data_IF_213609359888
#
_entry.id   IF_213609359888
#
_cell.length_a   1.000
_cell.length_b   1.000
_cell.length_c   1.000
_cell.angle_alpha   90.00
_cell.angle_beta   90.00
_cell.angle_gamma   90.00
#
_symmetry.space_group_name_H-M   'P 1'
#
loop_
_entity.id
_entity.type
_entity.pdbx_description
1 polymer ?
#
# COMPACT_ATOMS: atom_id res chain seq x y z
N UNK A 1 -4.34 -15.72 -11.84
CA UNK A 1 -3.68 -14.10 -10.94
C UNK A 1 -2.60 -14.79 -10.66
N UNK A 2 -2.08 -13.99 -10.87
CA UNK A 2 -0.20 -13.93 -10.22
C UNK A 2 -0.28 -13.31 -8.51
N UNK A 3 -0.87 -12.64 -7.85
CA UNK A 3 -1.20 -12.40 -6.44
C UNK A 3 -2.45 -13.31 -5.22
N UNK A 4 -1.26 -13.73 -4.53
CA UNK A 4 -2.32 -14.99 -3.74
C UNK A 4 -2.62 -14.07 -2.62
N UNK A 5 -3.25 -14.77 -1.63
CA UNK A 5 -3.57 -14.19 -0.30
C UNK A 5 -2.18 -14.22 0.64
N UNK A 6 -0.64 -15.00 0.23
CA UNK A 6 0.24 -14.89 0.96
C UNK A 6 1.21 -14.12 0.42
N UNK A 7 0.66 -13.28 -0.66
CA UNK A 7 1.48 -12.17 -0.64
C UNK A 7 0.95 -10.92 0.46
N UNK A 8 -0.61 -11.31 0.26
CA UNK A 8 -0.89 -10.04 0.87
C UNK A 8 -0.17 -10.05 2.58
N UNK A 9 -0.15 -11.21 2.92
CA UNK A 9 -0.10 -11.45 4.37
C UNK A 9 1.81 -11.23 4.41
N UNK A 10 2.17 -11.41 3.57
CA UNK A 10 3.84 -11.47 3.15
C UNK A 10 4.00 -9.30 3.53
N UNK A 11 3.11 -8.84 2.65
CA UNK A 11 3.03 -7.37 2.34
C UNK A 11 2.69 -6.65 3.64
N UNK A 12 1.71 -7.30 3.92
CA UNK A 12 1.64 -6.53 5.65
C UNK A 12 1.75 -6.70 6.61
N UNK A 13 2.57 -7.55 6.97
CA UNK A 13 3.67 -8.07 7.88
C UNK A 13 4.77 -6.86 7.50
N UNK A 14 5.53 -7.01 6.14
CA UNK A 14 6.52 -6.45 5.97
C UNK A 14 5.99 -4.32 5.98
N UNK A 15 5.14 -4.09 5.87
CA UNK A 15 4.80 -2.60 5.77
C UNK A 15 4.70 -2.35 7.89
N UNK A 16 3.95 -2.94 8.46
CA UNK A 16 3.62 -2.86 9.45
C UNK A 16 5.04 -2.94 10.58
N UNK A 17 5.81 -3.38 9.89
CA UNK A 17 7.48 -3.81 10.86
C UNK A 17 8.58 -2.71 9.86
N UNK A 18 8.37 -1.91 8.76
CA UNK A 18 9.10 -1.00 8.40
C UNK A 18 9.52 0.01 8.84
N UNK A 19 11.03 0.03 9.57
CA UNK A 19 11.79 0.85 10.36
C UNK A 19 12.20 2.48 9.87
N UNK A 20 11.23 3.15 9.56
CA UNK A 20 11.09 4.24 8.62
C UNK A 20 10.72 5.12 9.49
N UNK A 21 10.18 5.00 10.44
CA UNK A 21 9.79 6.86 12.08
C UNK A 21 11.18 6.82 12.72
N UNK A 22 11.43 7.87 12.78
CA UNK A 22 12.19 8.60 13.86
C UNK A 22 12.40 7.91 15.50
N UNK A 23 13.53 7.50 15.91
CA UNK A 23 13.61 7.14 17.35
C UNK A 23 13.80 8.45 18.22
N UNK A 24 14.40 8.19 19.39
CA UNK A 24 14.97 9.39 20.05
C UNK A 24 16.02 10.16 19.63
N UNK A 25 17.00 9.44 18.68
CA UNK A 25 18.17 9.95 17.98
C UNK A 25 17.68 10.63 16.89
N UNK A 26 16.90 10.55 16.40
CA UNK A 26 16.25 10.85 14.98
C UNK A 26 16.63 9.84 14.21
N UNK A 27 17.34 8.88 14.69
CA UNK A 27 17.26 7.30 13.24
C UNK A 27 16.24 6.95 13.20
N UNK A 28 16.04 6.32 11.35
CA UNK A 28 15.21 5.94 11.54
C UNK A 28 15.14 4.34 12.10
N UNK A 29 14.30 4.28 12.90
CA UNK A 29 14.47 2.80 13.60
C UNK A 29 13.43 1.83 14.30
N UNK A 30 11.99 2.86 14.17
CA UNK A 30 10.96 2.79 14.38
C UNK A 30 10.19 2.35 13.71
N UNK A 31 9.21 0.99 13.76
CA UNK A 31 7.55 0.93 12.63
C UNK A 31 6.59 1.58 13.11
N UNK A 32 5.81 1.35 11.96
CA UNK A 32 4.61 2.15 12.10
C UNK A 32 3.68 1.64 13.73
N UNK A 33 3.61 0.70 13.73
CA UNK A 33 3.20 -0.21 15.15
C UNK A 33 4.02 -0.16 16.16
N UNK A 34 5.52 -0.02 16.65
CA UNK A 34 5.48 0.85 17.49
C UNK A 34 5.33 2.16 17.77
N UNK A 35 5.65 2.95 16.63
CA UNK A 35 4.95 4.25 17.15
C UNK A 35 3.75 4.62 17.47
N UNK A 36 2.65 3.56 17.01
CA UNK A 36 1.19 3.55 17.56
C UNK A 36 0.51 4.47 16.51
N UNK A 37 0.65 4.25 15.03
CA UNK A 37 0.97 4.96 14.30
C UNK A 37 -0.57 4.53 13.35
N UNK A 38 -0.79 4.95 12.28
CA UNK A 38 -1.75 5.11 11.90
C UNK A 38 -1.84 4.52 9.81
N UNK A 39 -2.34 3.96 9.60
CA UNK A 39 -2.20 3.31 8.11
C UNK A 39 -3.40 3.67 7.08
N UNK A 40 -3.24 4.72 5.95
CA UNK A 40 -4.64 4.88 5.25
C UNK A 40 -3.76 3.75 4.21
N UNK A 41 -4.96 3.21 3.18
CA UNK A 41 -4.86 2.14 2.15
C UNK A 41 -6.02 2.97 0.93
N UNK A 42 -4.99 3.21 0.35
CA UNK A 42 -5.59 3.58 -1.20
C UNK A 42 -5.29 2.77 -2.50
N UNK A 43 -5.95 1.90 -2.92
CA UNK A 43 -6.20 1.58 -4.02
C UNK A 43 -5.78 2.62 -5.48
N UNK A 44 -4.70 2.04 -5.93
CA UNK A 44 -4.09 2.67 -7.53
C UNK A 44 -4.03 1.69 -8.80
N UNK A 45 -4.89 1.92 -9.52
CA UNK A 45 -4.90 0.86 -10.79
C UNK A 45 -3.82 1.62 -11.71
N UNK A 46 -3.41 3.03 -12.01
CA UNK A 46 -2.81 3.77 -12.51
C UNK A 46 -1.39 3.04 -12.44
N UNK A 47 -0.60 2.59 -11.52
CA UNK A 47 0.22 2.22 -11.18
C UNK A 47 0.96 1.03 -12.12
N UNK A 48 -0.39 0.61 -12.89
CA UNK A 48 -0.13 -0.87 -13.60
C UNK A 48 0.01 0.31 -14.89
N UNK A 49 -0.09 1.32 -15.34
CA UNK A 49 -0.23 1.87 -16.72
C UNK A 49 1.03 1.36 -17.35
N UNK A 50 1.21 1.75 -18.76
CA UNK A 50 1.79 1.48 -19.64
C UNK A 50 2.22 2.46 -20.21
N UNK A 51 3.22 3.02 -20.40
CA UNK A 51 3.32 4.47 -21.35
C UNK A 51 4.43 4.32 -22.96
N UNK A 52 4.54 2.89 -22.91
CA UNK A 52 5.49 2.48 -24.17
C UNK A 52 5.28 3.13 -25.23
N UNK A 53 3.99 3.11 -25.71
CA UNK A 53 3.36 3.28 -27.13
C UNK A 53 3.14 4.87 -27.42
N UNK A 54 2.61 6.08 -26.58
CA UNK A 54 2.32 7.30 -26.56
C UNK A 54 1.86 7.57 -25.42
N UNK A 55 1.28 8.99 -25.69
CA UNK A 55 1.05 9.63 -24.34
C UNK A 55 -0.50 9.26 -23.18
N UNK A 56 -1.30 8.57 -24.01
CA UNK A 56 -2.32 7.71 -23.18
C UNK A 56 -1.71 6.47 -23.06
N UNK A 57 -1.87 6.71 -21.41
CA UNK A 57 -1.86 5.69 -20.63
C UNK A 57 -2.53 3.88 -21.28
N UNK A 58 -2.21 2.79 -21.05
CA UNK A 58 -2.57 1.90 -21.36
C UNK A 58 -2.77 1.12 -19.69
N UNK A 59 -3.95 0.51 -19.48
CA UNK A 59 -4.04 -0.33 -18.46
C UNK A 59 -4.28 -1.52 -18.37
N UNK A 60 -3.83 -2.28 -19.76
CA UNK A 60 -4.04 -3.54 -19.74
C UNK A 60 -3.60 -4.84 -19.11
N UNK A 61 -2.84 -4.45 -18.26
CA UNK A 61 -1.37 -4.97 -17.18
C UNK A 61 -2.67 -4.76 -15.84
N UNK A 62 -3.42 -4.24 -15.53
CA UNK A 62 -3.88 -4.24 -13.86
C UNK A 62 -4.98 -5.06 -13.81
N UNK A 63 -5.49 -5.30 -12.93
CA UNK A 63 -6.74 -6.08 -12.45
C UNK A 63 -7.57 -5.36 -12.63
N UNK A 64 -8.85 -6.17 -13.30
CA UNK A 64 -10.03 -5.94 -13.59
C UNK A 64 -10.38 -6.16 -11.64
N UNK A 65 -11.83 -5.13 -11.50
CA UNK A 65 -12.72 -4.78 -10.31
C UNK A 65 -12.76 -6.23 -9.28
N UNK A 66 -13.33 -6.99 -10.25
CA UNK A 66 -13.86 -8.41 -9.71
C UNK A 66 -12.42 -9.36 -9.19
N UNK A 67 -11.83 -8.77 -9.42
CA UNK A 67 -10.61 -9.43 -9.00
C UNK A 67 -10.13 -8.25 -7.80
N UNK A 68 -9.87 -7.38 -8.10
CA UNK A 68 -8.89 -6.23 -7.56
C UNK A 68 -10.02 -5.82 -6.15
N UNK A 69 -11.14 -5.47 -6.12
CA UNK A 69 -11.94 -5.71 -5.19
C UNK A 69 -11.90 -6.07 -3.82
N UNK A 70 -11.85 -7.44 -3.92
CA UNK A 70 -11.85 -8.59 -2.96
C UNK A 70 -10.21 -8.81 -2.37
N UNK A 71 -9.41 -8.30 -3.68
CA UNK A 71 -7.94 -8.56 -2.81
C UNK A 71 -7.86 -7.48 -1.79
N UNK A 72 -8.34 -5.80 -2.21
CA UNK A 72 -7.91 -4.88 -2.13
C UNK A 72 -8.60 -5.08 -0.49
N UNK A 73 -10.10 -5.55 -0.05
CA UNK A 73 -10.40 -6.03 1.03
C UNK A 73 -9.87 -6.43 1.73
N UNK A 74 -9.60 -7.93 0.94
CA UNK A 74 -8.55 -8.68 2.36
C UNK A 74 -7.08 -7.71 2.54
N UNK A 75 -6.66 -7.09 1.79
CA UNK A 75 -5.20 -6.63 2.45
C UNK A 75 -5.49 -5.40 3.57
N UNK A 76 -6.96 -4.67 3.15
CA UNK A 76 -7.01 -3.53 4.12
C UNK A 76 -7.59 -4.42 5.72
N UNK A 77 -7.99 -5.57 5.71
CA UNK A 77 -8.51 -6.53 7.09
C UNK A 77 -7.18 -6.94 7.65
N UNK A 78 -5.88 -7.32 6.81
CA UNK A 78 -4.86 -7.95 7.20
C UNK A 78 -3.91 -6.78 7.43
N UNK A 79 -4.12 -5.86 7.25
CA UNK A 79 -3.26 -4.63 7.75
C UNK A 79 -3.88 -4.06 8.86
N UNK A 80 -5.36 -4.37 8.89
CA UNK A 80 -5.78 -3.94 10.46
C UNK A 80 -4.93 -5.05 11.62
N UNK A 81 -4.72 -5.92 11.36
CA UNK A 81 -5.08 -7.14 12.09
C UNK A 81 -3.32 -6.98 12.60
N UNK A 82 -2.27 -6.70 11.34
CA UNK A 82 -1.24 -6.37 11.47
C UNK A 82 -0.50 -5.00 12.57
N UNK A 83 -1.30 -3.67 12.76
CA UNK A 83 -1.12 -3.13 13.13
C UNK A 83 -2.05 -2.74 14.60
N UNK A 84 -2.73 -3.05 14.70
CA UNK A 84 -3.83 -3.76 16.00
C UNK A 84 -4.70 -2.55 15.95
N UNK A 85 -5.16 -2.19 15.07
CA UNK A 85 -6.45 -1.03 14.87
C UNK A 85 -6.67 -0.97 12.95
N UNK A 86 -7.96 -0.34 12.95
CA UNK A 86 -8.77 -0.25 12.01
C UNK A 86 -7.45 0.51 10.82
N UNK A 87 -7.42 0.38 9.51
CA UNK A 87 -6.98 1.19 8.62
C UNK A 87 -8.09 1.95 8.07
N UNK A 88 -7.63 3.21 7.65
CA UNK A 88 -8.12 4.74 7.02
C UNK A 88 -8.53 3.98 5.51
N UNK A 89 -9.35 4.15 4.80
CA UNK A 89 -9.78 3.69 3.58
C UNK A 89 -10.16 4.93 2.71
N UNK A 90 -9.99 4.79 1.28
CA UNK A 90 -10.98 5.48 0.28
C UNK A 90 -11.89 4.17 -0.01
N UNK A 91 -12.78 4.85 -1.41
CA UNK A 91 -13.64 4.26 -2.03
C UNK A 91 -13.20 3.72 -2.84
N UNK A 92 -13.19 2.92 -3.70
CA UNK A 92 -12.50 1.98 -4.75
C UNK A 92 -13.16 1.96 -5.67
N UNK A 93 -11.82 2.76 -6.85
CA UNK A 93 -12.40 3.42 -8.50
C UNK A 93 -13.08 4.92 -7.84
N UNK A 94 -13.35 5.14 -6.95
CA UNK A 94 -13.86 6.90 -7.39
C UNK A 94 -12.71 7.86 -6.94
N UNK A 95 -13.51 9.24 -7.42
CA UNK A 95 -12.73 10.22 -7.85
C UNK A 95 -12.53 10.83 -6.44
N UNK A 96 -11.12 10.40 -6.02
CA UNK A 96 -10.99 11.52 -4.48
C UNK A 96 -10.25 12.22 -4.54
N UNK A 97 -10.33 13.45 -3.70
CA UNK A 97 -9.84 14.46 -3.44
C UNK A 97 -8.99 14.10 -1.92
N UNK A 98 -7.27 14.03 -2.22
CA UNK A 98 -6.67 13.88 -0.74
C UNK A 98 -5.57 14.99 -0.41
N UNK A 99 -5.86 15.87 0.41
CA UNK A 99 -5.32 16.29 1.30
C UNK A 99 -3.97 15.92 2.49
N UNK A 100 -2.86 16.05 2.34
CA UNK A 100 -2.50 15.59 3.06
C UNK A 100 -0.82 16.30 3.45
N UNK A 101 0.18 16.26 4.30
CA UNK A 101 1.36 17.20 4.88
C UNK A 101 2.49 15.88 4.75
N UNK A 102 3.13 16.17 3.43
CA UNK A 102 4.30 15.28 4.03
C UNK A 102 5.36 15.81 4.85
N UNK A 103 5.21 14.65 5.41
CA UNK A 103 6.47 14.95 6.33
C UNK A 103 7.90 13.95 6.56
N UNK A 104 9.02 14.30 6.14
CA UNK A 104 10.18 13.52 5.62
C UNK A 104 10.39 13.85 4.08
N UNK A 105 9.81 13.15 3.12
CA UNK A 105 9.05 12.33 3.28
C UNK A 105 9.53 11.10 3.24
N UNK A 106 8.87 9.95 3.38
CA UNK A 106 9.77 8.88 2.94
C UNK A 106 8.97 8.05 2.37
N UNK A 107 9.36 7.50 0.71
CA UNK A 107 8.51 6.86 -0.33
C UNK A 107 9.43 5.86 -0.60
N UNK A 108 8.49 4.65 -0.58
CA UNK A 108 9.13 3.27 -0.82
C UNK A 108 8.50 2.08 -1.76
N UNK A 109 9.23 1.51 -2.84
CA UNK A 109 8.06 1.14 -3.97
C UNK A 109 8.74 -0.63 -3.49
N UNK A 110 7.58 -1.48 -3.03
CA UNK A 110 7.41 -2.59 -2.53
C UNK A 110 6.75 -3.80 -3.70
N UNK A 111 7.38 -5.13 -4.60
CA UNK A 111 6.75 -5.93 -5.04
C UNK A 111 6.89 -7.53 -4.28
N UNK A 112 5.77 -7.51 -3.99
CA UNK A 112 5.50 -9.06 -3.73
C UNK A 112 6.57 -10.18 -4.19
N UNK A 113 6.25 -9.75 -5.76
CA UNK A 113 6.17 -10.71 -6.65
C UNK A 113 8.27 -10.72 -7.38
N UNK A 114 8.29 -9.39 -6.93
CA UNK A 114 10.02 -9.19 -7.10
C UNK A 114 10.41 -8.37 -5.68
N UNK A 115 10.35 -9.31 -4.64
CA UNK A 115 11.32 -9.10 -3.77
C UNK A 115 12.66 -8.71 -3.86
N UNK A 116 12.79 -7.37 -3.44
CA UNK A 116 14.54 -7.05 -3.19
C UNK A 116 14.55 -6.13 -1.61
#
# INVERSE_FOLDING_TARGET
>A
DVYKRQDIEWLCKKIANLRIFDDENGVMNRSVTETEGEVMVVSQFTLHASTKKGNRPSYIHASKPDVAIPMYEAFCAEMGLQIGKEVQTGTFGADMKVELVNDGPVTIWIDSQNKE
#
